data_IF_358662013523
#
_entry.id   IF_358662013523
#
_cell.length_a   1.000
_cell.length_b   1.000
_cell.length_c   1.000
_cell.angle_alpha   90.00
_cell.angle_beta   90.00
_cell.angle_gamma   90.00
#
_symmetry.space_group_name_H-M   'P 1'
#
loop_
_entity.id
_entity.type
_entity.pdbx_description
1 polymer ?
#
# COMPACT_ATOMS: atom_id res chain seq x y z
N UNK A 1 -12.24 -5.74 11.70
CA UNK A 1 -11.11 -6.46 12.01
C UNK A 1 -9.86 -5.31 12.20
N UNK A 2 -9.26 -5.00 10.91
CA UNK A 2 -7.96 -4.51 10.60
C UNK A 2 -7.50 -3.31 11.79
N UNK A 3 -8.66 -2.27 11.55
CA UNK A 3 -8.21 -1.10 12.42
C UNK A 3 -8.43 -1.73 14.10
N UNK A 4 -9.24 -2.67 14.64
CA UNK A 4 -8.23 -3.19 15.77
C UNK A 4 -7.38 -3.92 16.43
N UNK A 5 -6.59 -4.56 15.05
CA UNK A 5 -5.68 -5.76 15.26
C UNK A 5 -4.70 -4.76 15.68
N UNK A 6 -3.15 -5.44 16.10
CA UNK A 6 -1.87 -4.75 16.18
C UNK A 6 -0.98 -4.64 14.92
N UNK A 7 -1.47 -5.64 14.47
CA UNK A 7 -0.93 -5.72 13.18
C UNK A 7 -1.72 -6.79 11.66
N UNK A 8 -1.11 -6.72 10.76
CA UNK A 8 -1.88 -7.55 9.71
C UNK A 8 -0.70 -8.54 9.23
N UNK A 9 -0.47 -9.74 8.98
CA UNK A 9 0.50 -10.73 8.55
C UNK A 9 -0.03 -11.43 7.53
N UNK A 10 0.91 -11.29 6.34
CA UNK A 10 0.75 -11.98 5.36
C UNK A 10 1.32 -11.34 3.67
N UNK A 11 0.60 -11.59 3.12
CA UNK A 11 1.21 -10.74 1.69
C UNK A 11 -0.56 -10.21 0.98
N UNK A 12 -1.55 -9.92 1.66
CA UNK A 12 -2.26 -9.14 0.93
C UNK A 12 -2.58 -7.76 0.48
N UNK A 13 -2.91 -7.35 -0.80
CA UNK A 13 -3.09 -5.79 -1.09
C UNK A 13 -3.02 -4.73 -0.30
N UNK A 14 -4.32 -5.33 1.08
CA UNK A 14 -5.09 -4.55 2.41
C UNK A 14 -3.92 -4.20 2.55
N UNK A 15 -2.60 -4.86 2.63
CA UNK A 15 -1.49 -4.57 3.96
C UNK A 15 -0.65 -3.49 3.64
N UNK A 16 -0.14 -2.92 2.13
CA UNK A 16 -0.23 -1.81 1.54
C UNK A 16 -0.98 -1.00 1.09
N UNK A 17 -2.20 -0.83 0.68
CA UNK A 17 -2.94 0.08 0.44
C UNK A 17 -4.34 0.07 1.36
N UNK A 18 -4.54 -0.61 2.38
CA UNK A 18 -5.36 0.13 3.42
C UNK A 18 -5.23 0.00 4.74
N UNK A 19 -4.35 -0.68 5.04
CA UNK A 19 -4.26 -1.13 6.72
C UNK A 19 -2.79 0.71 7.48
N UNK A 20 -1.97 1.10 6.36
CA UNK A 20 -1.25 2.54 6.72
C UNK A 20 -2.84 3.48 6.90
N UNK A 21 -3.33 3.35 6.35
CA UNK A 21 -4.96 4.38 6.90
C UNK A 21 -5.72 3.62 7.82
N UNK A 22 -5.56 2.99 8.44
CA UNK A 22 -6.18 2.21 9.90
C UNK A 22 -4.94 2.97 10.99
N UNK A 23 -3.64 3.09 10.54
CA UNK A 23 -2.60 3.31 11.56
C UNK A 23 -2.13 1.65 11.66
N UNK A 24 -2.75 1.03 11.04
CA UNK A 24 -2.39 -0.30 11.11
C UNK A 24 -0.82 -0.84 10.50
N UNK A 25 0.10 -1.29 11.26
CA UNK A 25 1.28 -1.79 10.61
C UNK A 25 0.72 -3.31 10.05
N UNK A 26 1.91 -3.64 8.77
CA UNK A 26 1.62 -4.94 8.00
C UNK A 26 3.27 -5.78 8.06
N UNK A 27 3.25 -6.86 8.46
CA UNK A 27 4.44 -7.79 8.04
C UNK A 27 3.85 -8.74 6.27
N UNK A 28 4.55 -7.91 5.51
CA UNK A 28 4.33 -8.11 4.44
C UNK A 28 5.67 -9.68 3.92
N UNK A 29 5.01 -11.02 3.65
CA UNK A 29 5.69 -11.90 3.59
C UNK A 29 5.97 -12.09 2.16
N UNK A 30 7.62 -12.64 1.59
CA UNK A 30 7.98 -12.66 0.39
C UNK A 30 7.33 -12.01 -1.02
N UNK A 31 7.73 -12.40 -1.77
CA UNK A 31 8.02 -11.44 -2.82
C UNK A 31 6.65 -10.72 -3.63
N UNK A 32 4.96 -11.70 -3.46
CA UNK A 32 3.64 -11.08 -3.80
C UNK A 32 3.72 -9.80 -4.21
N UNK A 33 3.76 -9.21 -3.57
CA UNK A 33 4.05 -7.15 -3.68
C UNK A 33 5.05 -6.82 -3.85
N UNK A 34 6.06 -7.12 -4.53
CA UNK A 34 7.25 -6.61 -5.42
C UNK A 34 7.38 -5.66 -6.81
N UNK A 35 7.65 -4.77 -6.69
CA UNK A 35 7.11 -3.44 -8.25
C UNK A 35 5.95 -2.73 -7.06
N UNK A 36 5.24 -2.85 -6.17
CA UNK A 36 4.89 -2.33 -5.53
C UNK A 36 5.20 -1.13 -4.69
N UNK A 37 4.82 0.17 -4.62
CA UNK A 37 5.51 1.68 -3.29
C UNK A 37 5.12 0.82 -2.43
N UNK A 38 5.53 0.90 -1.13
CA UNK A 38 5.35 0.45 0.06
C UNK A 38 5.67 1.85 1.16
N UNK A 39 4.97 1.90 2.23
CA UNK A 39 5.29 3.01 3.56
C UNK A 39 6.14 2.30 4.26
N UNK A 40 6.34 3.34 5.12
CA UNK A 40 7.10 2.79 6.53
C UNK A 40 6.40 2.13 7.19
N UNK A 41 4.98 2.12 7.08
CA UNK A 41 4.38 0.74 8.16
C UNK A 41 4.36 -0.58 7.60
N UNK A 42 4.97 -1.06 6.20
CA UNK A 42 5.44 -2.20 5.59
C UNK A 42 6.57 -2.54 6.09
N UNK A 43 6.81 -3.37 6.77
CA UNK A 43 7.59 -4.31 7.12
C UNK A 43 8.02 -5.86 5.98
N UNK A 44 8.68 -5.87 5.24
CA UNK A 44 8.80 -6.91 4.22
C UNK A 44 9.86 -8.06 4.89
N UNK A 45 9.19 -9.15 4.44
CA UNK A 45 10.39 -10.55 5.40
C UNK A 45 10.23 -11.42 3.94
N UNK A 46 11.22 -12.05 4.46
CA UNK A 46 11.19 -13.84 3.78
C UNK A 46 10.41 -14.49 4.02
N UNK A 47 10.08 -15.55 3.54
CA UNK A 47 8.92 -16.26 3.72
C UNK A 47 9.36 -17.84 4.99
N UNK A 48 11.15 -17.52 5.47
CA UNK A 48 10.93 -18.25 6.47
C UNK A 48 10.47 -18.22 8.05
N UNK A 49 10.22 -18.61 8.36
CA UNK A 49 10.00 -18.66 10.20
C UNK A 49 10.54 -17.63 10.62
N UNK A 50 12.28 -18.00 10.74
CA UNK A 50 12.99 -16.87 10.90
C UNK A 50 12.75 -15.56 11.21
N UNK A 51 12.46 -14.84 9.71
CA UNK A 51 12.27 -13.87 9.17
C UNK A 51 10.96 -13.30 9.91
N UNK A 52 9.78 -14.47 9.60
CA UNK A 52 8.49 -13.96 10.03
C UNK A 52 8.53 -13.27 11.47
N UNK A 53 9.03 -13.76 12.55
CA UNK A 53 9.50 -13.85 13.81
C UNK A 53 9.56 -12.52 14.22
N UNK A 54 11.07 -12.37 13.46
CA UNK A 54 11.67 -10.81 13.43
C UNK A 54 10.43 -9.79 12.82
N UNK A 55 9.81 -9.81 11.69
CA UNK A 55 9.16 -9.27 11.33
C UNK A 55 7.75 -8.89 12.63
N UNK A 56 7.38 -9.72 13.19
CA UNK A 56 6.40 -9.45 14.19
C UNK A 56 7.25 -9.09 15.36
N UNK A 57 8.15 -9.38 16.02
CA UNK A 57 8.30 -8.62 17.36
C UNK A 57 8.77 -7.19 16.44
N UNK A 58 9.18 -6.92 15.36
CA UNK A 58 9.41 -5.61 15.09
C UNK A 58 8.28 -5.11 14.81
N UNK A 59 7.22 -5.38 14.62
CA UNK A 59 5.95 -4.50 14.42
C UNK A 59 5.48 -4.63 15.86
N UNK A 60 5.46 -5.25 16.51
CA UNK A 60 4.93 -5.29 17.87
C UNK A 60 5.39 -4.25 18.78
N UNK A 61 6.77 -4.00 18.36
CA UNK A 61 8.02 -3.46 19.46
C UNK A 61 7.27 -2.06 19.62
N UNK A 62 7.49 -1.36 20.98
CA UNK A 62 6.96 0.14 21.27
C UNK A 62 7.73 1.42 20.35
N UNK A 63 9.00 1.08 19.87
CA UNK A 63 9.60 2.53 19.05
C UNK A 63 8.80 1.86 17.46
N UNK A 64 8.11 1.14 16.98
CA UNK A 64 7.24 1.00 15.82
C UNK A 64 5.84 1.47 16.11
N UNK A 65 5.36 0.60 17.10
CA UNK A 65 4.04 1.25 17.65
C UNK A 65 3.79 2.78 17.64
N UNK A 66 5.12 3.29 18.70
CA UNK A 66 4.79 5.05 18.94
C UNK A 66 4.60 5.48 17.48
N UNK A 67 5.50 5.63 16.30
CA UNK A 67 5.82 5.74 15.03
C UNK A 67 5.02 5.67 14.10
N UNK A 68 3.90 4.79 14.24
CA UNK A 68 2.82 4.18 13.07
C UNK A 68 1.81 5.30 13.31
N UNK A 69 1.27 6.01 13.97
CA UNK A 69 0.38 7.15 13.44
C UNK A 69 0.83 8.30 12.83
N UNK A 70 2.06 8.37 12.49
CA UNK A 70 2.40 9.41 11.86
C UNK A 70 3.24 9.11 10.73
N UNK A 71 3.03 7.79 10.30
CA UNK A 71 3.71 6.98 9.19
C UNK A 71 1.90 7.26 8.11
N UNK A 72 2.61 7.87 7.18
CA UNK A 72 1.74 8.24 5.64
C UNK A 72 1.48 6.94 5.13
N UNK A 73 0.36 6.95 4.65
CA UNK A 73 -0.26 5.70 3.37
C UNK A 73 -0.19 6.36 2.13
N UNK A 74 1.32 5.77 1.29
CA UNK A 74 1.23 6.45 -0.24
C UNK A 74 0.51 6.29 -1.17
N UNK A 75 -0.62 5.17 -0.60
CA UNK A 75 -2.12 5.71 -1.73
C UNK A 75 -3.07 6.23 -1.37
N UNK A 76 -2.56 6.94 -0.55
CA UNK A 76 -3.71 7.97 0.28
C UNK A 76 -3.91 9.11 -0.64
N UNK A 77 -5.38 9.47 -1.67
CA UNK A 77 -5.34 10.73 -2.36
C UNK A 77 -7.04 10.68 -1.30
N UNK A 78 -7.48 11.94 -1.08
CA UNK A 78 -8.16 12.84 -0.88
C UNK A 78 -9.30 13.14 -1.91
N UNK A 79 -10.49 12.64 -1.78
CA UNK A 79 -11.08 13.00 -2.58
C UNK A 79 -11.20 12.42 -4.15
N UNK A 80 -10.55 10.84 -4.18
CA UNK A 80 -10.09 10.06 -5.11
C UNK A 80 -11.19 9.59 -6.09
N UNK A 81 -12.91 9.56 -5.21
CA UNK A 81 -13.79 9.47 -6.17
C UNK A 81 -14.38 10.47 -6.78
N UNK A 82 -14.44 11.86 -6.53
CA UNK A 82 -14.96 12.90 -7.30
C UNK A 82 -13.66 13.40 -8.19
N UNK A 83 -12.22 13.57 -8.00
CA UNK A 83 -11.44 13.69 -8.67
C UNK A 83 -11.49 12.60 -9.66
N UNK A 84 -11.78 11.48 -9.52
CA UNK A 84 -12.49 10.43 -11.18
C UNK A 84 -13.38 10.99 -11.66
N UNK A 85 -14.43 10.90 -11.06
CA UNK A 85 -16.26 11.66 -11.64
C UNK A 85 -15.53 13.36 -12.44
N UNK A 86 -14.89 14.01 -12.09
CA UNK A 86 -14.41 15.21 -13.02
C UNK A 86 -13.70 15.14 -13.62
N UNK A 87 -12.66 13.79 -13.96
CA UNK A 87 -11.78 13.78 -14.91
C UNK A 87 -12.01 12.68 -16.27
N UNK A 88 -13.30 11.61 -15.59
CA UNK A 88 -13.97 11.15 -16.55
C UNK A 88 -15.31 12.26 -17.37
N UNK A 89 -15.86 13.08 -16.82
CA UNK A 89 -16.18 14.04 -16.57
C UNK A 89 -15.95 14.67 -18.55
N UNK A 90 -15.09 15.15 -17.88
CA UNK A 90 -13.97 16.27 -18.69
C UNK A 90 -13.43 15.42 -20.02
N UNK A 91 -13.02 13.89 -19.86
CA UNK A 91 -12.31 13.52 -21.06
C UNK A 91 -13.69 13.62 -21.78
N UNK A 92 -14.93 13.08 -21.67
CA UNK A 92 -16.27 12.49 -22.35
C UNK A 92 -16.40 14.04 -23.08
N UNK A 93 -17.00 15.47 -22.53
CA UNK A 93 -17.13 16.63 -23.21
C UNK A 93 -16.01 16.96 -23.90
N UNK A 94 -14.72 17.07 -24.01
CA UNK A 94 -13.83 17.80 -24.47
C UNK A 94 -13.06 17.04 -25.58
N UNK A 95 -13.65 15.43 -25.80
CA UNK A 95 -12.85 14.51 -26.73
C UNK A 95 -12.22 14.96 -27.93
N UNK A 96 -10.97 15.76 -28.20
CA UNK A 96 -10.16 15.85 -29.50
C UNK A 96 -9.15 14.94 -29.81
N UNK A 97 -8.39 13.82 -28.66
CA UNK A 97 -7.54 13.30 -28.63
C UNK A 97 -7.69 11.58 -28.35
N UNK A 98 -8.01 10.97 -29.33
CA UNK A 98 -8.32 9.57 -29.75
C UNK A 98 -6.76 8.66 -29.81
N UNK A 99 -5.84 9.65 -29.04
CA UNK A 99 -4.51 8.77 -29.09
C UNK A 99 -4.30 7.46 -28.08
N UNK A 100 -4.30 6.64 -28.16
CA UNK A 100 -3.99 5.37 -27.72
C UNK A 100 -3.32 5.47 -26.55
N UNK A 101 -3.10 5.30 -25.52
CA UNK A 101 -2.08 5.71 -24.54
C UNK A 101 -1.01 4.18 -24.94
N UNK A 102 0.18 4.78 -25.35
CA UNK A 102 1.25 3.82 -25.13
C UNK A 102 1.65 3.62 -23.75
N UNK A 103 1.80 2.15 -23.79
CA UNK A 103 2.00 1.51 -22.33
C UNK A 103 3.97 1.14 -23.30
N UNK A 104 4.77 1.77 -22.09
CA UNK A 104 6.09 1.52 -22.48
C UNK A 104 6.37 0.44 -22.20
N UNK A 105 6.86 -0.69 -22.91
CA UNK A 105 6.90 -2.21 -22.74
C UNK A 105 8.77 -2.16 -22.63
N UNK A 106 9.34 -2.21 -21.51
CA UNK A 106 10.17 -2.25 -20.90
C UNK A 106 11.02 -3.24 -21.55
N UNK A 107 12.19 -3.27 -22.53
CA UNK A 107 12.77 -4.61 -22.78
C UNK A 107 13.66 -4.66 -21.94
N UNK A 108 13.96 -5.82 -21.36
CA UNK A 108 14.63 -6.63 -20.55
C UNK A 108 16.29 -6.46 -21.14
#
# INVERSE_FOLDING_TARGET
MIKYSKGLIGNSSSGLLEAPSLKVGTVNIGKRQEGRVRGESVIDVESSQTAIEQGIQKLLSDAFQARLPMMVNPYYQENSAEKAYYLIKDFLQNNKNNNPKYFMIYKE
#
